data_IF_185218089909
#
_entry.id   IF_185218089909
#
_cell.length_a   1.000
_cell.length_b   1.000
_cell.length_c   1.000
_cell.angle_alpha   90.00
_cell.angle_beta   90.00
_cell.angle_gamma   90.00
#
_symmetry.space_group_name_H-M   'P 1'
#
loop_
_entity.id
_entity.type
_entity.pdbx_description
1 polymer ?
#
# COMPACT_ATOMS: atom_id res chain seq x y z
N UNK A 1 13.51 -23.68 29.45
CA UNK A 1 14.69 -23.04 28.66
C UNK A 1 15.15 -23.20 27.08
N UNK A 2 15.10 -22.50 26.36
CA UNK A 2 15.84 -22.21 25.03
C UNK A 2 14.85 -23.57 24.52
N UNK A 3 14.34 -23.48 23.02
CA UNK A 3 14.35 -21.73 22.13
C UNK A 3 13.79 -21.84 20.85
N UNK A 4 13.87 -20.54 20.18
CA UNK A 4 13.95 -20.14 19.24
C UNK A 4 12.71 -20.60 18.21
N UNK A 5 11.89 -19.00 18.20
CA UNK A 5 10.63 -18.94 16.71
C UNK A 5 11.68 -18.59 15.96
N UNK A 6 11.25 -19.08 14.58
CA UNK A 6 11.63 -19.49 12.98
C UNK A 6 11.02 -17.95 12.91
N UNK A 7 11.80 -17.22 13.37
CA UNK A 7 11.76 -15.51 12.88
C UNK A 7 12.56 -15.61 11.19
N UNK A 8 12.93 -16.36 10.58
CA UNK A 8 14.08 -16.07 9.67
C UNK A 8 13.88 -17.02 8.03
N UNK A 9 12.86 -16.39 7.52
CA UNK A 9 12.79 -17.22 6.15
C UNK A 9 13.34 -15.88 5.64
N UNK A 10 14.35 -15.14 5.80
CA UNK A 10 14.30 -14.25 4.29
C UNK A 10 15.52 -14.90 3.72
N UNK A 11 14.55 -15.62 2.93
CA UNK A 11 15.32 -16.70 1.72
C UNK A 11 14.83 -15.12 0.69
N UNK A 12 15.56 -14.38 0.76
CA UNK A 12 15.89 -13.08 0.02
C UNK A 12 17.23 -13.31 -1.39
N UNK A 13 16.35 -14.04 -2.46
CA UNK A 13 16.84 -14.82 -3.40
C UNK A 13 15.87 -14.54 -4.69
N UNK A 14 15.74 -13.71 -5.45
CA UNK A 14 14.22 -12.98 -6.14
C UNK A 14 13.55 -13.27 -5.92
N UNK A 15 12.79 -12.76 -4.73
CA UNK A 15 11.50 -12.30 -4.51
C UNK A 15 10.99 -11.02 -5.03
N UNK A 16 10.22 -10.79 -4.87
CA UNK A 16 9.29 -9.02 -5.37
C UNK A 16 9.78 -8.27 -4.21
N UNK A 17 10.61 -7.62 -4.55
CA UNK A 17 10.73 -6.14 -3.59
C UNK A 17 10.16 -4.74 -3.82
N UNK A 18 9.63 -4.25 -3.23
CA UNK A 18 9.26 -2.61 -3.11
C UNK A 18 10.17 -1.46 -2.57
N UNK A 19 10.70 -0.82 -3.72
CA UNK A 19 11.97 -0.03 -3.30
C UNK A 19 11.33 1.34 -2.41
N UNK A 20 10.35 2.05 -3.46
CA UNK A 20 10.08 3.13 -3.23
C UNK A 20 8.54 3.30 -3.98
N UNK A 21 8.16 4.69 -3.63
CA UNK A 21 6.65 4.48 -4.33
C UNK A 21 6.47 6.42 -4.69
N UNK A 22 5.85 6.87 -5.40
CA UNK A 22 6.50 8.23 -6.14
C UNK A 22 4.78 8.77 -6.43
N UNK A 23 4.15 9.86 -6.24
CA UNK A 23 4.14 10.48 -5.38
C UNK A 23 3.98 9.36 -3.77
N UNK A 24 4.50 9.20 -2.64
CA UNK A 24 4.33 8.80 -1.82
C UNK A 24 2.85 9.84 -0.85
N UNK A 25 2.22 10.34 -1.33
CA UNK A 25 1.21 11.49 -0.68
C UNK A 25 0.02 11.37 -2.12
N UNK A 26 -0.90 11.32 -2.10
CA UNK A 26 -2.20 11.90 -3.36
C UNK A 26 -3.54 12.06 -1.89
N UNK A 27 -4.14 12.66 -2.80
CA UNK A 27 -5.37 13.51 -2.45
C UNK A 27 -6.26 11.96 -1.49
N UNK A 28 -6.89 12.28 -0.29
CA UNK A 28 -7.36 11.29 0.09
C UNK A 28 -9.01 10.57 -0.86
N UNK A 29 -9.62 11.80 -1.93
CA UNK A 29 -10.61 11.14 -2.67
C UNK A 29 -10.28 10.56 -3.59
N UNK A 30 -9.16 9.73 -3.91
CA UNK A 30 -8.52 9.03 -4.55
C UNK A 30 -8.37 9.14 -5.64
N UNK A 31 -8.34 8.64 -7.31
CA UNK A 31 -8.64 8.89 -8.59
C UNK A 31 -7.43 9.40 -9.12
N UNK A 32 -6.00 9.45 -8.46
CA UNK A 32 -5.10 9.58 -8.74
C UNK A 32 -3.87 8.57 -8.79
N UNK A 33 -3.25 8.55 -9.78
CA UNK A 33 -2.00 7.58 -10.35
C UNK A 33 -0.79 7.63 -9.49
N UNK A 34 0.03 6.49 -8.79
CA UNK A 34 1.35 6.63 -8.38
C UNK A 34 1.84 5.61 -9.17
N UNK A 35 3.29 5.78 -9.25
CA UNK A 35 4.48 4.81 -9.25
C UNK A 35 4.99 4.29 -8.37
N UNK A 36 4.84 3.24 -8.30
CA UNK A 36 5.45 1.93 -7.20
C UNK A 36 6.84 1.37 -7.87
N UNK A 37 8.07 1.90 -7.41
CA UNK A 37 9.28 1.53 -7.63
C UNK A 37 9.64 0.08 -6.87
N UNK A 38 9.86 -1.12 -7.59
CA UNK A 38 10.68 -1.97 -7.16
C UNK A 38 11.24 -2.78 -8.21
N UNK A 39 11.51 -4.07 -7.88
CA UNK A 39 12.57 -5.04 -8.57
C UNK A 39 11.51 -6.79 -8.72
N UNK A 40 11.69 -7.16 -9.48
CA UNK A 40 11.27 -8.24 -9.73
C UNK A 40 9.60 -8.37 -10.64
N UNK A 41 9.18 -7.34 -10.97
CA UNK A 41 7.72 -7.70 -10.96
C UNK A 41 7.56 -8.35 -12.27
N UNK A 42 6.83 -9.41 -12.03
CA UNK A 42 6.33 -10.30 -13.11
C UNK A 42 5.11 -9.60 -14.67
N UNK A 43 5.55 -9.30 -15.45
CA UNK A 43 4.15 -8.76 -16.09
C UNK A 43 3.26 -9.79 -16.50
N UNK A 44 3.45 -11.30 -16.63
CA UNK A 44 2.99 -12.35 -17.16
C UNK A 44 2.07 -12.47 -15.73
N UNK A 45 1.91 -11.73 -14.78
CA UNK A 45 0.53 -12.04 -13.48
C UNK A 45 0.30 -11.00 -13.40
N UNK A 46 -1.07 -11.13 -12.78
CA UNK A 46 -1.99 -9.96 -11.91
C UNK A 46 -1.04 -9.37 -10.60
N UNK A 47 -1.43 -8.09 -10.25
CA UNK A 47 -0.75 -7.88 -8.99
C UNK A 47 -2.57 -7.01 -8.54
N UNK A 48 -2.36 -7.26 -7.18
CA UNK A 48 -3.66 -6.29 -6.62
C UNK A 48 -2.69 -5.58 -5.25
N UNK A 49 -3.26 -4.55 -5.38
CA UNK A 49 -2.74 -3.11 -4.62
C UNK A 49 -4.10 -2.75 -3.76
N UNK A 50 -3.51 -3.27 -2.06
CA UNK A 50 -4.46 -2.63 -1.04
C UNK A 50 -3.87 -1.35 -0.37
N UNK A 51 -4.24 -0.50 0.16
CA UNK A 51 -4.38 0.93 0.75
C UNK A 51 -5.08 0.56 2.28
N UNK A 52 -3.85 0.20 3.16
CA UNK A 52 -5.02 0.08 4.68
C UNK A 52 -5.55 -1.40 4.41
N UNK A 53 -6.97 -1.52 4.24
CA UNK A 53 -7.82 -1.99 3.87
C UNK A 53 -9.08 -2.01 2.53
N UNK A 54 -8.75 -1.10 1.92
CA UNK A 54 -8.97 -0.57 0.39
C UNK A 54 -8.19 -0.70 -0.18
N UNK A 55 -9.29 -1.79 -1.47
CA UNK A 55 -8.31 -2.16 -2.64
C UNK A 55 -8.14 -1.25 -3.66
N UNK A 56 -7.12 -1.14 -4.17
CA UNK A 56 -6.99 -0.32 -5.52
C UNK A 56 -7.66 -0.81 -6.80
N UNK A 57 -8.47 0.25 -7.12
CA UNK A 57 -9.58 -0.13 -8.70
C UNK A 57 -8.44 -0.53 -9.72
N UNK A 58 -7.49 -0.15 -10.04
CA UNK A 58 -6.56 -0.04 -10.86
C UNK A 58 -5.00 -0.30 -10.94
N UNK A 59 -4.66 -1.48 -10.98
CA UNK A 59 -3.39 -1.67 -11.17
C UNK A 59 -2.48 -1.76 -12.69
N UNK A 60 -1.60 -1.39 -12.59
CA UNK A 60 -0.99 -1.08 -14.45
C UNK A 60 0.53 -1.81 -14.44
N UNK A 61 1.11 -2.73 -15.11
CA UNK A 61 2.49 -3.16 -14.87
C UNK A 61 2.61 -2.23 -16.37
N UNK A 62 3.94 -1.03 -15.83
CA UNK A 62 4.87 -0.43 -17.03
C UNK A 62 6.22 -1.49 -17.72
N UNK A 63 6.91 -2.19 -16.07
CA UNK A 63 8.39 -2.22 -16.41
C UNK A 63 8.35 -3.30 -15.15
N UNK A 64 9.37 -4.19 -14.90
CA UNK A 64 9.56 -5.09 -13.84
C UNK A 64 9.80 -4.74 -12.78
N UNK A 65 10.31 -2.97 -12.92
CA UNK A 65 11.05 -2.29 -12.02
C UNK A 65 9.63 -0.95 -11.32
N UNK A 66 8.67 -1.17 -12.21
CA UNK A 66 7.72 -0.57 -12.08
C UNK A 66 6.30 -0.67 -12.13
N UNK A 67 5.73 -0.15 -11.12
CA UNK A 67 3.68 -0.49 -11.24
C UNK A 67 3.09 0.55 -11.24
N UNK A 68 2.27 1.30 -11.99
CA UNK A 68 1.68 2.38 -11.72
C UNK A 68 0.16 1.43 -11.02
N UNK A 69 -0.13 2.22 -9.89
CA UNK A 69 -1.26 1.66 -9.53
C UNK A 69 -2.52 3.18 -8.99
N UNK A 70 -3.78 2.82 -9.18
CA UNK A 70 -4.72 3.90 -8.84
C UNK A 70 -4.93 3.67 -7.40
N UNK A 71 -4.86 4.99 -6.74
CA UNK A 71 -5.32 5.34 -5.28
C UNK A 71 -6.65 5.29 -5.33
N UNK A 72 -7.46 4.51 -4.45
CA UNK A 72 -8.63 4.32 -4.43
C UNK A 72 -9.05 5.73 -2.91
N UNK A 73 -10.21 6.01 -3.20
CA UNK A 73 -10.81 6.72 -2.03
C UNK A 73 -10.89 6.61 -1.27
N UNK A 74 -9.86 7.23 -0.31
CA UNK A 74 -9.93 6.59 1.46
C UNK A 74 -9.83 7.53 2.69
N UNK A 75 -10.22 7.29 3.88
CA UNK A 75 -10.94 8.48 4.73
C UNK A 75 -9.34 8.33 5.89
N UNK A 76 -8.25 7.79 5.22
CA UNK A 76 -6.98 7.49 6.46
C UNK A 76 -6.29 9.05 5.99
N UNK A 77 -6.03 10.16 6.81
CA UNK A 77 -5.28 11.03 6.77
C UNK A 77 -3.58 10.74 6.79
N UNK A 78 -3.16 9.91 7.40
CA UNK A 78 -1.71 9.40 7.67
C UNK A 78 -1.05 8.05 7.66
N UNK A 79 -0.09 7.47 7.36
CA UNK A 79 0.56 6.23 7.84
C UNK A 79 -0.42 4.89 7.13
N UNK A 80 -0.60 4.69 5.85
CA UNK A 80 -0.99 3.62 5.43
C UNK A 80 -0.07 2.69 4.88
N UNK A 81 -1.12 1.56 5.27
CA UNK A 81 -0.12 0.37 5.09
C UNK A 81 -0.39 0.21 3.72
N UNK A 82 0.67 0.35 2.67
CA UNK A 82 0.29 -0.73 1.22
C UNK A 82 0.90 -2.18 1.20
N UNK A 83 -0.20 -2.65 0.71
CA UNK A 83 0.15 -4.05 0.98
C UNK A 83 0.22 -4.07 -1.02
N UNK A 84 0.67 -5.25 -1.42
CA UNK A 84 1.05 -5.60 -2.96
C UNK A 84 1.11 -7.08 -2.94
N UNK A 85 -0.18 -7.58 -3.21
CA UNK A 85 -0.60 -9.36 -3.61
C UNK A 85 -0.15 -9.50 -4.81
N UNK A 86 0.44 -10.70 -5.19
CA UNK A 86 0.98 -11.02 -6.45
C UNK A 86 -0.33 -12.26 -6.54
N UNK A 87 -1.09 -12.72 -7.68
CA UNK A 87 -2.07 -13.69 -7.95
C UNK A 87 -1.21 -14.52 -7.64
N UNK A 88 -0.12 -15.25 -8.39
CA UNK A 88 0.48 -16.33 -7.95
C UNK A 88 2.17 -15.91 -7.08
N UNK A 89 2.19 -15.55 -6.55
CA UNK A 89 3.71 -14.97 -5.94
C UNK A 89 3.14 -14.03 -4.38
N UNK A 90 4.22 -13.72 -4.18
CA UNK A 90 4.21 -13.43 -2.39
C UNK A 90 3.39 -12.31 -2.35
N UNK A 91 3.28 -11.68 -1.09
CA UNK A 91 2.32 -10.58 -1.04
C UNK A 91 3.72 -9.86 -0.08
N UNK A 92 3.88 -8.40 -0.58
CA UNK A 92 4.59 -7.42 0.59
C UNK A 92 4.11 -6.19 0.48
N UNK A 93 4.11 -6.17 2.09
CA UNK A 93 3.34 -4.80 3.03
C UNK A 93 4.65 -3.80 3.67
N UNK A 94 4.40 -2.86 3.08
CA UNK A 94 5.09 -1.54 3.96
C UNK A 94 4.29 -1.00 4.71
N UNK A 95 4.38 -1.02 6.06
CA UNK A 95 3.59 -0.37 7.04
C UNK A 95 4.21 0.95 6.84
N UNK A 96 3.30 2.20 6.86
CA UNK A 96 3.30 3.58 7.02
C UNK A 96 3.72 4.29 5.61
N UNK A 97 3.85 3.46 4.45
CA UNK A 97 4.32 3.72 3.08
C UNK A 97 3.50 5.18 2.53
N UNK A 98 2.57 5.42 2.94
CA UNK A 98 1.74 6.57 2.26
C UNK A 98 0.97 7.67 3.27
N UNK A 99 0.71 8.29 2.93
CA UNK A 99 0.06 9.92 3.03
C UNK A 99 -1.12 10.34 2.33
N UNK A 100 -2.64 10.83 3.00
CA UNK A 100 -3.26 10.97 1.95
C UNK A 100 -3.79 12.64 2.54
N UNK A 101 -3.77 13.45 1.57
CA UNK A 101 -3.62 14.87 1.65
C UNK A 101 -5.54 15.15 1.65
N UNK A 102 -5.93 16.02 2.72
CA UNK A 102 -7.07 15.98 2.56
C UNK A 102 -7.87 14.84 2.82
N UNK A 103 -7.92 13.96 3.40
CA UNK A 103 -8.58 13.22 4.07
C UNK A 103 -8.80 13.88 5.17
N UNK A 104 -10.10 13.34 5.99
CA UNK A 104 -10.71 14.32 6.81
C UNK A 104 -9.75 13.56 8.13
N UNK A 105 -8.93 14.78 9.03
CA UNK A 105 -7.93 13.75 9.71
C UNK A 105 -8.93 12.65 10.80
N UNK A 106 -8.55 11.40 10.93
CA UNK A 106 -9.63 11.00 11.87
C UNK A 106 -9.71 11.33 13.20
N UNK A 107 -9.83 13.07 14.00
CA UNK A 107 -10.15 13.06 14.90
C UNK A 107 -11.62 14.12 13.98
N UNK A 108 -12.67 14.09 13.87
CA UNK A 108 -13.70 14.65 14.45
C UNK A 108 -14.87 13.89 13.84
N UNK A 109 -15.12 12.92 14.68
CA UNK A 109 -16.38 12.31 14.97
C UNK A 109 -17.03 14.03 15.71
N UNK A 110 -17.92 14.60 15.18
CA UNK A 110 -18.82 15.63 15.97
C UNK A 110 -19.50 14.91 16.96
N UNK A 111 -18.52 15.15 18.25
CA UNK A 111 -19.33 14.99 19.42
C UNK A 111 -20.24 16.42 19.68
N UNK A 112 -21.22 16.43 18.98
CA UNK A 112 -22.22 16.82 19.40
C UNK A 112 -22.84 16.71 20.52
N UNK A 113 -22.25 18.20 21.07
CA UNK A 113 -22.23 18.62 22.39
C UNK A 113 -23.64 19.23 22.31
N UNK A 114 -24.20 18.02 22.82
CA UNK A 114 -26.03 18.18 23.66
C UNK A 114 -25.46 18.69 24.24
N UNK A 115 -25.36 20.24 24.91
CA UNK A 115 -25.37 20.73 25.68
C UNK A 115 -26.72 21.27 25.91
N UNK A 116 -27.95 21.23 26.35
CA UNK A 116 -28.90 21.58 27.11
C UNK A 116 -30.01 21.16 26.67
#
# INVERSE_FOLDING_TARGET
MIGLIALSGCESSGEMSIVDVEPREAPAAGGHRIAIKGNNFRTDIGYTVYFGSERSPAVTIIDPETLVVEVPPHDAASGVDITVSADNGDAFRIASAFSFKGAASPTEAPTGNLKY
#
